data_IF_331774716030
#
_entry.id   IF_331774716030
#
_cell.length_a   1.000
_cell.length_b   1.000
_cell.length_c   1.000
_cell.angle_alpha   90.00
_cell.angle_beta   90.00
_cell.angle_gamma   90.00
#
_symmetry.space_group_name_H-M   'P 1'
#
loop_
_entity.id
_entity.type
_entity.pdbx_description
1 polymer ?
#
# COMPACT_ATOMS: atom_id res chain seq x y z
N UNK A 1 -14.87 11.04 23.58
CA UNK A 1 -15.60 11.78 22.38
C UNK A 1 -17.32 11.83 22.61
N UNK A 2 -17.47 13.41 22.49
CA UNK A 2 -19.10 13.49 22.50
C UNK A 2 -20.14 12.95 21.17
N UNK A 3 -21.09 11.82 21.14
CA UNK A 3 -21.68 11.30 20.44
C UNK A 3 -22.05 11.68 19.24
N UNK A 4 -22.10 11.31 18.29
CA UNK A 4 -22.40 12.33 16.59
C UNK A 4 -24.06 12.25 16.94
N UNK A 5 -24.40 13.66 16.60
CA UNK A 5 -25.69 14.13 17.01
C UNK A 5 -26.18 15.03 18.09
N UNK A 6 -25.57 14.81 19.31
CA UNK A 6 -25.22 15.44 20.18
C UNK A 6 -24.40 16.99 20.32
N UNK A 7 -24.96 18.08 20.10
CA UNK A 7 -24.61 19.27 20.76
C UNK A 7 -25.56 20.34 21.70
N UNK A 8 -24.28 21.01 22.26
CA UNK A 8 -24.71 21.85 23.18
C UNK A 8 -23.66 22.07 23.89
N UNK A 9 -23.57 23.22 24.90
CA UNK A 9 -22.95 23.15 26.48
C UNK A 9 -22.37 22.35 27.12
N UNK A 10 -21.07 22.10 27.65
CA UNK A 10 -20.63 21.19 28.44
C UNK A 10 -20.79 21.61 29.96
N UNK A 11 -21.96 21.52 30.34
CA UNK A 11 -22.32 21.28 32.35
C UNK A 11 -21.59 20.90 33.02
N UNK A 12 -21.00 19.66 32.60
CA UNK A 12 -19.87 18.83 33.66
C UNK A 12 -19.24 18.09 33.07
N UNK A 13 -17.83 17.87 33.49
CA UNK A 13 -17.23 16.76 32.91
C UNK A 13 -16.76 15.72 34.10
N UNK A 14 -16.38 15.01 34.15
CA UNK A 14 -16.53 14.10 35.86
C UNK A 14 -14.93 13.39 35.66
N UNK A 15 -13.78 13.62 36.56
CA UNK A 15 -12.69 12.90 36.82
C UNK A 15 -13.11 11.77 37.01
N UNK A 16 -11.89 10.72 36.88
CA UNK A 16 -12.01 9.09 37.80
C UNK A 16 -12.00 8.14 37.09
N UNK A 17 -11.94 7.09 37.56
CA UNK A 17 -12.57 5.74 36.76
C UNK A 17 -13.68 5.57 36.60
N UNK A 18 -14.28 4.77 35.10
CA UNK A 18 -15.44 5.02 35.34
C UNK A 18 -15.85 3.65 34.17
N UNK A 19 -17.31 2.79 34.07
CA UNK A 19 -17.26 2.05 33.33
C UNK A 19 -17.41 2.38 32.23
N UNK A 20 -18.09 1.80 31.05
CA UNK A 20 -18.10 2.35 29.38
C UNK A 20 -19.88 2.58 29.43
N UNK A 21 -20.38 2.08 30.59
CA UNK A 21 -21.72 2.79 30.66
C UNK A 21 -21.99 4.46 31.43
N UNK A 22 -20.85 4.35 32.66
CA UNK A 22 -21.41 5.66 33.09
C UNK A 22 -21.34 7.22 33.06
N UNK A 23 -22.06 7.55 33.15
CA UNK A 23 -22.29 9.05 32.73
C UNK A 23 -20.75 10.18 32.87
N UNK A 24 -19.74 10.29 31.86
CA UNK A 24 -18.90 10.89 32.32
C UNK A 24 -18.72 12.74 31.79
N UNK A 25 -20.39 13.00 31.40
CA UNK A 25 -20.14 14.04 31.36
C UNK A 25 -21.97 14.72 31.03
N UNK A 26 -21.91 15.89 30.90
CA UNK A 26 -23.13 16.14 30.97
C UNK A 26 -23.36 17.35 30.17
N UNK A 27 -23.99 17.04 29.06
CA UNK A 27 -24.05 18.55 28.08
C UNK A 27 -25.27 18.95 27.98
N UNK A 28 -26.00 20.53 28.18
CA UNK A 28 -27.32 20.97 27.68
C UNK A 28 -27.27 21.48 26.03
N UNK A 29 -28.44 21.01 25.82
CA UNK A 29 -28.69 20.98 24.68
C UNK A 29 -29.05 22.60 24.33
N UNK A 30 -29.57 23.18 23.46
CA UNK A 30 -30.08 24.55 22.95
C UNK A 30 -31.74 24.31 23.32
N UNK A 31 -32.21 23.34 23.60
CA UNK A 31 -33.84 22.80 23.81
C UNK A 31 -34.14 22.51 25.43
N UNK A 32 -33.02 23.33 25.67
CA UNK A 32 -33.21 23.12 27.83
C UNK A 32 -33.27 21.68 27.63
N UNK A 33 -32.88 20.89 27.31
CA UNK A 33 -32.92 19.35 27.94
C UNK A 33 -31.44 19.17 28.77
N UNK A 34 -30.95 18.14 28.76
CA UNK A 34 -29.31 18.13 29.42
C UNK A 34 -29.03 16.19 28.66
N UNK A 35 -28.03 16.00 28.73
CA UNK A 35 -27.80 14.47 27.66
C UNK A 35 -26.74 14.09 28.70
N UNK A 36 -27.27 13.12 29.08
CA UNK A 36 -25.75 12.55 29.96
C UNK A 36 -25.06 11.50 28.68
N UNK A 37 -24.03 12.06 28.97
CA UNK A 37 -22.98 11.15 28.05
C UNK A 37 -21.73 10.53 28.75
N UNK A 38 -21.54 9.02 27.94
CA UNK A 38 -20.80 7.85 28.33
C UNK A 38 -19.65 7.91 27.77
N UNK A 39 -19.13 6.94 27.71
CA UNK A 39 -18.17 6.06 26.77
C UNK A 39 -18.07 5.01 25.79
N UNK A 40 -19.43 4.77 26.51
CA UNK A 40 -20.52 3.99 25.19
C UNK A 40 -21.23 4.70 23.83
N UNK A 41 -20.84 4.26 22.66
CA UNK A 41 -21.59 4.65 21.49
C UNK A 41 -21.86 3.74 20.70
N UNK A 42 -23.59 3.80 20.58
CA UNK A 42 -24.20 2.89 19.70
C UNK A 42 -24.38 3.52 18.20
N UNK A 43 -23.56 2.81 17.33
CA UNK A 43 -24.17 3.62 15.83
C UNK A 43 -23.90 2.21 14.66
N UNK A 44 -24.68 2.34 13.73
CA UNK A 44 -25.21 1.18 12.73
C UNK A 44 -24.55 0.94 12.02
N UNK A 45 -23.97 0.03 11.53
CA UNK A 45 -22.58 -0.42 11.54
C UNK A 45 -22.74 0.05 9.60
N UNK A 46 -23.59 -0.21 9.00
CA UNK A 46 -23.81 -0.06 7.37
C UNK A 46 -24.09 1.45 7.16
N UNK A 47 -24.19 2.36 8.09
CA UNK A 47 -24.16 3.87 7.73
C UNK A 47 -22.80 4.77 7.90
N UNK A 48 -22.31 5.18 7.61
CA UNK A 48 -21.00 6.19 7.63
C UNK A 48 -21.30 6.66 8.40
N UNK A 49 -20.09 6.83 9.47
CA UNK A 49 -19.83 8.22 10.39
C UNK A 49 -20.03 9.48 9.87
N UNK A 50 -20.46 10.44 10.28
CA UNK A 50 -20.39 12.29 10.01
C UNK A 50 -19.26 12.67 10.35
N UNK A 51 -18.97 13.66 9.10
CA UNK A 51 -17.76 14.34 9.46
C UNK A 51 -17.93 15.54 8.58
N UNK A 52 -17.28 16.68 9.39
CA UNK A 52 -17.77 18.27 8.90
C UNK A 52 -17.20 18.30 7.01
N UNK A 53 -16.35 18.04 6.59
CA UNK A 53 -15.40 17.79 5.43
C UNK A 53 -14.69 16.88 5.23
N UNK A 54 -14.71 16.44 3.49
CA UNK A 54 -13.61 15.26 2.88
C UNK A 54 -12.52 16.53 2.84
N UNK A 55 -11.34 16.20 3.28
CA UNK A 55 -9.96 16.72 2.59
C UNK A 55 -9.71 16.12 1.43
N UNK A 56 -8.51 17.21 0.56
CA UNK A 56 -7.84 16.44 -0.70
C UNK A 56 -7.23 15.64 -0.55
N UNK A 57 -7.03 14.06 -1.39
CA UNK A 57 -5.93 13.17 -0.62
C UNK A 57 -4.27 13.73 -1.81
N UNK A 58 -3.64 14.73 -1.23
CA UNK A 58 -2.58 15.23 -1.52
C UNK A 58 -1.73 14.82 -0.44
N UNK A 59 -1.62 13.81 0.57
CA UNK A 59 -0.39 13.47 0.71
C UNK A 59 -0.14 12.20 1.24
N UNK A 60 1.06 11.29 1.04
CA UNK A 60 1.11 9.92 0.84
C UNK A 60 1.03 9.06 2.32
N UNK A 61 0.26 8.08 2.16
CA UNK A 61 0.47 7.21 3.49
C UNK A 61 1.74 6.60 2.94
N UNK A 62 3.03 6.82 4.01
CA UNK A 62 4.23 5.63 3.34
C UNK A 62 4.24 4.68 4.22
N UNK A 63 4.90 3.56 3.46
CA UNK A 63 4.37 2.51 3.84
C UNK A 63 5.63 1.71 3.81
N UNK A 64 7.06 2.21 3.37
CA UNK A 64 8.34 1.66 3.26
C UNK A 64 8.70 1.07 2.36
N UNK A 65 7.74 0.11 1.66
CA UNK A 65 7.85 -0.55 0.40
C UNK A 65 8.21 0.26 -0.89
N UNK A 66 9.18 0.08 -1.28
CA UNK A 66 9.25 0.53 -2.74
C UNK A 66 8.94 0.81 -3.68
N UNK A 67 8.15 -0.42 -4.38
CA UNK A 67 7.52 -0.55 -5.07
C UNK A 67 6.32 0.31 -4.88
N UNK A 68 5.34 0.60 -4.07
CA UNK A 68 4.62 1.21 -3.07
C UNK A 68 4.17 2.67 -3.34
N UNK A 69 5.59 2.95 -2.58
CA UNK A 69 5.80 4.53 -2.16
C UNK A 69 5.92 5.00 -3.55
N UNK A 70 7.31 4.54 -4.47
CA UNK A 70 7.45 4.73 -5.66
C UNK A 70 6.71 5.00 -6.75
N UNK A 71 6.21 3.29 -7.27
CA UNK A 71 5.59 3.69 -8.35
C UNK A 71 4.28 3.26 -8.43
N UNK A 72 3.69 3.21 -7.27
CA UNK A 72 2.01 3.23 -7.19
C UNK A 72 1.55 3.79 -5.68
N UNK A 73 1.62 4.79 -5.46
CA UNK A 73 1.51 5.64 -4.09
C UNK A 73 0.48 5.58 -3.33
N UNK A 74 0.11 5.57 -2.22
CA UNK A 74 -1.63 5.42 -2.13
C UNK A 74 -1.31 6.79 -1.22
N UNK A 75 -2.75 7.65 -1.09
CA UNK A 75 -2.75 8.85 -0.74
C UNK A 75 -3.33 8.34 0.96
N UNK A 76 -2.64 9.25 2.15
CA UNK A 76 -3.51 9.36 3.54
C UNK A 76 -5.24 9.55 3.00
N UNK A 77 -5.71 8.56 3.68
CA UNK A 77 -7.49 8.51 3.86
C UNK A 77 -7.38 7.98 1.91
N UNK A 78 -7.00 7.20 0.98
CA UNK A 78 -6.86 6.81 -0.17
C UNK A 78 -7.63 5.28 0.26
N UNK A 79 -7.80 5.03 -0.99
CA UNK A 79 -8.49 3.14 -1.66
C UNK A 79 -7.72 2.78 -2.44
N UNK A 80 -6.98 1.30 -2.07
CA UNK A 80 -6.55 0.67 -2.94
C UNK A 80 -6.83 -0.82 -3.01
N UNK A 81 -7.10 -1.38 -3.69
CA UNK A 81 -7.28 -2.81 -4.04
C UNK A 81 -6.37 -3.85 -3.92
N UNK A 82 -5.62 -5.01 -3.78
CA UNK A 82 -4.54 -5.96 -3.94
C UNK A 82 -5.36 -7.56 -4.35
N UNK A 83 -5.30 -7.57 -5.89
CA UNK A 83 -6.12 -8.37 -6.55
C UNK A 83 -4.81 -9.38 -6.52
N UNK A 84 -4.93 -10.58 -6.66
CA UNK A 84 -4.00 -11.76 -7.07
C UNK A 84 -4.63 -12.84 -6.82
N UNK A 85 -3.87 -14.16 -7.48
CA UNK A 85 -4.07 -15.30 -7.08
C UNK A 85 -3.55 -16.02 -6.06
N UNK A 86 -4.13 -17.04 -5.34
CA UNK A 86 -3.93 -17.90 -4.26
C UNK A 86 -2.26 -17.98 -4.25
N UNK A 87 -1.42 -17.63 -3.29
CA UNK A 87 0.06 -17.74 -3.48
C UNK A 87 1.10 -16.86 -3.93
N UNK A 88 -0.04 -15.57 -3.79
CA UNK A 88 0.75 -14.68 -5.06
C UNK A 88 1.28 -13.40 -3.90
N UNK A 89 0.83 -13.92 -2.47
CA UNK A 89 2.14 -13.29 -0.87
C UNK A 89 0.59 -11.46 -0.95
N UNK A 90 -0.47 -11.95 -1.03
CA UNK A 90 -1.09 -10.77 -0.53
C UNK A 90 -1.10 -10.57 0.75
N UNK A 91 -1.67 -12.02 1.75
CA UNK A 91 -1.36 -11.65 3.13
C UNK A 91 -0.25 -10.77 3.99
N UNK A 92 1.39 -11.86 2.90
CA UNK A 92 2.07 -10.63 3.36
C UNK A 92 2.52 -9.97 2.86
N UNK A 93 1.98 -9.17 1.82
CA UNK A 93 1.81 -7.82 1.77
C UNK A 93 0.96 -6.39 2.56
N UNK A 94 -0.36 -7.19 3.08
CA UNK A 94 -0.80 -6.62 4.21
C UNK A 94 0.09 -6.71 5.65
N UNK A 95 0.37 -7.86 6.14
CA UNK A 95 0.92 -7.75 7.13
C UNK A 95 2.13 -6.54 7.07
N UNK A 96 2.94 -6.63 5.94
CA UNK A 96 3.84 -5.43 5.36
C UNK A 96 3.55 -3.99 5.52
N UNK A 97 2.41 -4.07 5.31
CA UNK A 97 1.59 -2.01 5.43
C UNK A 97 1.14 -2.26 6.97
N UNK A 98 0.77 -3.62 7.10
CA UNK A 98 0.21 -3.27 9.14
C UNK A 98 1.43 -3.19 9.85
N UNK A 99 2.34 -3.48 9.74
CA UNK A 99 3.56 -3.21 10.03
C UNK A 99 4.48 -1.73 9.97
N UNK A 100 4.93 -1.44 8.82
CA UNK A 100 5.07 -0.71 8.31
C UNK A 100 4.31 0.86 8.03
N UNK A 101 3.38 0.99 7.46
CA UNK A 101 2.38 2.01 6.75
C UNK A 101 2.33 2.96 8.12
N UNK A 102 2.38 4.44 7.71
CA UNK A 102 2.84 5.76 8.38
C UNK A 102 0.60 5.78 9.26
N UNK A 103 0.74 5.11 10.19
CA UNK A 103 -0.99 5.02 10.37
C UNK A 103 -0.81 4.83 11.94
N UNK A 104 -1.38 5.12 12.90
CA UNK A 104 -1.45 5.34 14.32
C UNK A 104 -2.27 4.37 15.22
N UNK A 105 -3.32 3.66 14.49
CA UNK A 105 -3.87 2.35 14.25
C UNK A 105 -4.38 1.71 13.05
N UNK A 106 -4.32 0.29 13.51
CA UNK A 106 -4.40 -0.83 12.41
C UNK A 106 -5.94 -1.40 12.42
N UNK A 107 -6.24 -1.37 11.52
CA UNK A 107 -8.12 -2.38 11.45
C UNK A 107 -7.51 -3.53 10.81
N UNK A 108 -7.24 -4.53 11.42
CA UNK A 108 -7.25 -5.71 10.27
C UNK A 108 -8.47 -6.47 10.45
N UNK A 109 -9.32 -6.92 9.06
CA UNK A 109 -10.51 -7.74 9.22
C UNK A 109 -10.42 -8.80 8.18
N UNK A 110 -9.66 -9.88 8.80
CA UNK A 110 -10.31 -11.29 8.23
C UNK A 110 -11.24 -11.95 7.91
N UNK A 111 -11.94 -11.71 6.56
CA UNK A 111 -13.27 -11.92 6.14
C UNK A 111 -13.43 -13.09 5.78
N UNK A 112 -13.69 -14.33 6.11
CA UNK A 112 -13.88 -15.87 5.71
C UNK A 112 -12.65 -16.72 5.25
N UNK A 113 -11.85 -16.20 5.77
CA UNK A 113 -10.27 -16.57 5.56
C UNK A 113 -10.35 -17.65 6.42
N UNK A 114 -9.29 -18.51 6.13
CA UNK A 114 -8.69 -20.18 6.73
C UNK A 114 -8.23 -20.21 8.59
N UNK A 115 -8.77 -20.60 9.34
CA UNK A 115 -8.55 -20.77 10.50
C UNK A 115 -7.14 -20.68 10.83
N UNK A 116 -6.04 -21.24 10.32
CA UNK A 116 -5.25 -21.66 10.13
C UNK A 116 -4.53 -20.00 10.10
N UNK A 117 -5.03 -19.52 9.12
CA UNK A 117 -4.31 -18.25 8.12
C UNK A 117 -4.35 -17.32 9.18
N UNK A 118 -5.71 -17.09 10.20
CA UNK A 118 -6.15 -16.38 11.22
C UNK A 118 -5.15 -16.71 12.56
N UNK A 119 -5.11 -18.01 12.93
CA UNK A 119 -4.39 -18.36 13.82
C UNK A 119 -2.78 -17.96 13.41
N UNK A 120 -2.31 -17.47 12.72
CA UNK A 120 -1.13 -17.35 11.88
C UNK A 120 -0.54 -15.78 12.44
N UNK A 121 -2.07 -15.02 11.97
CA UNK A 121 -1.75 -13.39 12.14
C UNK A 121 -1.66 -13.69 13.86
N UNK A 122 -3.16 -13.99 14.56
CA UNK A 122 -2.94 -13.95 16.29
C UNK A 122 -1.86 -14.33 16.33
N UNK A 123 -0.62 -15.27 16.21
CA UNK A 123 0.39 -15.09 16.66
C UNK A 123 1.37 -14.55 16.54
N UNK A 124 1.14 -14.07 14.95
CA UNK A 124 2.62 -13.36 14.42
C UNK A 124 2.52 -12.06 14.66
N UNK A 125 1.38 -11.19 14.95
CA UNK A 125 1.42 -9.90 15.34
C UNK A 125 1.73 -9.15 16.76
N UNK A 126 1.62 -10.25 17.77
CA UNK A 126 1.91 -10.11 19.12
C UNK A 126 3.61 -10.13 19.16
N UNK A 127 4.56 -10.80 18.51
CA UNK A 127 5.62 -10.70 18.55
C UNK A 127 6.24 -9.45 17.56
N UNK A 128 5.68 -9.23 16.23
CA UNK A 128 5.89 -7.90 15.58
C UNK A 128 6.07 -6.56 16.55
N UNK A 129 7.10 -5.90 16.62
CA UNK A 129 7.54 -4.90 17.13
C UNK A 129 7.29 -3.70 16.10
N UNK A 130 6.41 -3.07 16.56
CA UNK A 130 6.04 -1.27 16.04
C UNK A 130 7.38 -0.59 16.13
N UNK A 131 7.70 -0.24 15.20
CA UNK A 131 9.28 0.58 14.93
C UNK A 131 9.06 1.73 15.50
N UNK A 132 8.12 2.68 15.32
CA UNK A 132 7.87 3.88 16.47
C UNK A 132 7.88 3.97 17.39
N UNK A 133 7.49 2.66 18.29
CA UNK A 133 7.06 2.96 20.19
C UNK A 133 7.66 1.58 20.27
N UNK A 134 8.33 0.57 19.92
CA UNK A 134 9.44 -0.32 20.75
C UNK A 134 7.97 -1.86 21.04
N UNK A 135 6.93 -1.07 20.99
CA UNK A 135 6.15 -2.18 21.31
C UNK A 135 5.42 -3.38 20.54
N UNK A 136 4.68 -4.01 20.67
CA UNK A 136 3.74 -4.99 20.09
C UNK A 136 3.19 -4.32 19.40
N UNK A 137 2.82 -4.54 18.42
CA UNK A 137 2.08 -4.25 17.06
C UNK A 137 0.47 -4.13 17.42
N UNK A 138 0.10 -5.57 18.27
CA UNK A 138 -1.15 -5.23 19.02
C UNK A 138 -1.78 -4.22 19.42
N UNK A 139 -0.35 -3.53 20.27
CA UNK A 139 -1.00 -2.44 20.93
C UNK A 139 -1.80 -1.36 20.31
N UNK A 140 -1.57 -1.52 19.22
CA UNK A 140 -2.21 -0.52 17.81
C UNK A 140 -3.09 -0.98 17.17
N UNK A 141 -3.25 -2.48 17.07
CA UNK A 141 -4.24 -2.97 16.04
C UNK A 141 -5.83 -3.41 16.51
N UNK A 142 -6.74 -3.30 16.11
CA UNK A 142 -7.69 -4.31 15.81
C UNK A 142 -7.78 -5.26 15.30
N UNK A 143 -8.19 -6.59 15.51
CA UNK A 143 -8.45 -7.61 15.11
C UNK A 143 -9.45 -8.19 14.72
N UNK A 144 -10.27 -8.24 13.81
CA UNK A 144 -11.24 -8.74 13.56
C UNK A 144 -11.51 -9.99 12.59
N UNK A 145 -11.60 -10.99 13.59
CA UNK A 145 -11.04 -12.71 13.01
C UNK A 145 -12.86 -13.56 12.82
N UNK A 146 -12.75 -13.42 11.51
CA UNK A 146 -13.73 -14.36 10.72
C UNK A 146 -13.82 -15.50 9.59
N UNK A 147 -13.56 -16.71 10.39
CA UNK A 147 -13.14 -17.40 9.55
C UNK A 147 -14.50 -18.27 8.80
N UNK A 148 -13.70 -19.18 7.33
CA UNK A 148 -14.50 -19.57 6.70
C UNK A 148 -15.76 -20.41 7.14
N UNK A 149 -15.64 -21.10 8.76
CA UNK A 149 -16.78 -22.16 9.22
C UNK A 149 -17.31 -20.79 9.61
N UNK A 150 -17.68 -20.01 10.06
CA UNK A 150 -18.03 -18.73 11.01
C UNK A 150 -19.55 -18.59 9.91
N UNK A 151 -21.01 -18.37 10.42
CA UNK A 151 -21.99 -18.02 9.61
C UNK A 151 -22.04 -17.19 8.71
N UNK A 152 -22.43 -16.93 7.82
CA UNK A 152 -22.63 -15.97 6.58
C UNK A 152 -22.66 -14.80 6.87
N UNK A 153 -24.04 -14.99 7.75
CA UNK A 153 -24.49 -13.31 8.58
C UNK A 153 -22.88 -12.44 9.54
N UNK A 154 -22.45 -13.67 10.08
CA UNK A 154 -21.46 -12.89 10.75
C UNK A 154 -20.50 -12.42 9.53
N UNK A 155 -19.91 -13.22 8.42
CA UNK A 155 -19.31 -12.70 7.50
C UNK A 155 -19.34 -11.23 6.92
N UNK A 156 -20.93 -11.39 6.37
CA UNK A 156 -21.02 -10.36 5.95
C UNK A 156 -20.71 -8.61 6.69
N UNK A 157 -21.30 -9.18 7.93
CA UNK A 157 -20.99 -8.22 9.02
C UNK A 157 -19.96 -7.59 9.25
N UNK A 158 -18.65 -8.77 9.59
CA UNK A 158 -17.12 -8.50 9.91
C UNK A 158 -16.68 -7.30 8.97
N UNK A 159 -17.31 -6.94 8.05
CA UNK A 159 -16.61 -5.90 7.34
C UNK A 159 -17.09 -4.67 7.58
N UNK A 160 -18.55 -4.29 7.79
CA UNK A 160 -19.25 -3.31 8.49
C UNK A 160 -18.75 -2.98 10.04
N UNK A 161 -18.58 -4.02 10.61
CA UNK A 161 -17.89 -4.01 11.64
C UNK A 161 -16.33 -2.69 12.07
N UNK A 162 -15.91 -3.97 10.87
CA UNK A 162 -14.18 -3.27 11.51
C UNK A 162 -14.53 -1.80 10.78
N UNK A 163 -14.99 -1.42 9.89
CA UNK A 163 -14.79 0.18 9.13
C UNK A 163 -15.36 0.63 10.30
N UNK A 164 -16.69 0.85 10.63
CA UNK A 164 -17.08 1.39 11.85
C UNK A 164 -16.15 1.79 12.58
N UNK A 165 -15.50 0.63 13.19
CA UNK A 165 -14.71 1.31 14.24
C UNK A 165 -13.35 1.78 13.81
N UNK A 166 -12.78 1.30 12.37
CA UNK A 166 -11.95 2.64 11.98
C UNK A 166 -12.52 3.57 12.05
N UNK A 167 -13.62 4.00 11.62
CA UNK A 167 -13.96 5.51 11.75
C UNK A 167 -14.33 6.28 12.72
N UNK A 168 -14.63 5.58 14.02
CA UNK A 168 -14.41 5.57 14.71
C UNK A 168 -13.07 6.13 15.78
N UNK A 169 -12.08 6.02 15.29
CA UNK A 169 -10.93 5.93 15.79
C UNK A 169 -10.21 7.37 14.95
N UNK A 170 -10.64 7.27 13.44
CA UNK A 170 -10.70 8.65 12.91
C UNK A 170 -11.04 9.77 13.78
N UNK A 171 -12.27 9.60 13.76
CA UNK A 171 -13.29 10.65 14.42
C UNK A 171 -12.14 11.08 15.74
N UNK A 172 -11.62 10.21 16.24
CA UNK A 172 -10.61 10.79 17.27
C UNK A 172 -9.47 11.74 17.04
N UNK A 173 -9.07 11.33 15.86
CA UNK A 173 -8.23 12.27 14.65
C UNK A 173 -6.99 11.66 14.46
N UNK A 174 -7.00 10.26 14.74
CA UNK A 174 -6.17 9.14 14.01
C UNK A 174 -5.91 9.11 12.43
N UNK A 175 -4.62 8.57 12.32
CA UNK A 175 -4.51 8.02 10.98
C UNK A 175 -4.54 7.14 10.86
N UNK A 176 -5.91 6.32 10.40
CA UNK A 176 -6.27 4.54 10.66
C UNK A 176 -5.87 3.96 8.73
N UNK A 177 -5.43 2.66 9.30
CA UNK A 177 -5.41 1.95 8.00
C UNK A 177 -6.01 0.58 8.26
N UNK A 178 -6.88 0.81 7.41
CA UNK A 178 -7.79 -0.94 7.73
C UNK A 178 -7.06 -1.59 6.46
N UNK A 179 -7.09 -2.78 6.62
CA UNK A 179 -6.99 -3.95 5.86
C UNK A 179 -8.18 -5.25 5.64
N UNK A 180 -8.40 -5.40 4.91
CA UNK A 180 -9.70 -6.24 4.46
C UNK A 180 -9.35 -7.66 3.81
N UNK A 181 -8.93 -8.67 4.47
CA UNK A 181 -8.24 -10.15 3.55
C UNK A 181 -9.57 -10.97 3.75
N UNK A 182 -10.74 -10.85 2.79
CA UNK A 182 -10.42 -10.67 1.85
C UNK A 182 -11.95 -10.16 1.27
N UNK A 183 -12.36 -8.98 0.73
CA UNK A 183 -13.34 -8.32 0.12
C UNK A 183 -14.05 -9.85 -0.78
N UNK A 184 -13.61 -10.50 -1.90
CA UNK A 184 -14.40 -11.76 -2.02
C UNK A 184 -15.15 -12.32 -1.44
N UNK A 185 -14.29 -12.78 -0.26
CA UNK A 185 -15.17 -13.78 0.56
C UNK A 185 -15.96 -12.85 1.16
N UNK A 186 -16.09 -11.44 1.00
CA UNK A 186 -17.30 -10.92 1.67
C UNK A 186 -18.72 -11.04 0.80
N UNK A 187 -17.75 -10.40 -0.86
CA UNK A 187 -19.08 -10.64 -2.05
C UNK A 187 -19.38 -12.02 -2.08
N UNK A 188 -19.02 -13.18 -1.73
CA UNK A 188 -19.47 -14.14 -1.60
C UNK A 188 -20.96 -14.78 -0.83
N UNK A 189 -20.25 -13.90 0.33
CA UNK A 189 -21.37 -14.19 1.53
C UNK A 189 -22.98 -13.32 1.09
N UNK A 190 -22.57 -12.31 0.16
CA UNK A 190 -23.71 -11.55 -0.78
C UNK A 190 -23.86 -11.99 -1.35
N UNK A 191 -23.53 -13.03 -1.93
CA UNK A 191 -24.00 -14.27 -2.95
C UNK A 191 -24.79 -15.09 -2.48
N UNK A 192 -24.38 -15.57 -1.12
CA UNK A 192 -25.26 -16.51 -0.77
C UNK A 192 -26.54 -16.42 0.34
N UNK A 193 -26.88 -14.80 0.83
CA UNK A 193 -27.30 -14.39 1.05
C UNK A 193 -28.46 -14.25 0.32
N UNK A 194 -27.92 -13.69 -0.90
CA UNK A 194 -29.00 -12.49 -1.79
C UNK A 194 -30.04 -14.19 -2.37
N UNK A 195 -28.93 -15.03 -2.37
CA UNK A 195 -29.16 -16.72 -2.95
C UNK A 195 -30.23 -17.37 -2.08
N UNK A 196 -30.16 -16.94 -0.77
CA UNK A 196 -31.24 -17.76 0.35
C UNK A 196 -32.89 -16.69 0.26
N UNK A 197 -32.37 -15.45 0.12
CA UNK A 197 -33.47 -14.30 -0.25
C UNK A 197 -34.74 -14.86 -1.24
N UNK A 198 -33.93 -15.67 -2.68
CA UNK A 198 -34.53 -15.63 -3.11
C UNK A 198 -34.85 -14.29 -4.08
N UNK A 199 -33.23 -13.44 -4.01
CA UNK A 199 -33.55 -12.06 -4.68
C UNK A 199 -33.10 -12.71 -6.28
N UNK A 200 -33.68 -11.62 -7.11
CA UNK A 200 -33.07 -11.89 -8.58
C UNK A 200 -31.35 -11.92 -8.88
N UNK A 201 -30.60 -12.85 -9.02
CA UNK A 201 -29.46 -13.22 -9.53
C UNK A 201 -29.25 -11.87 -10.46
N UNK A 202 -27.45 -11.37 -10.21
CA UNK A 202 -27.12 -10.48 -11.70
C UNK A 202 -26.03 -10.82 -12.11
N UNK A 203 -25.12 -10.72 -12.97
CA UNK A 203 -23.73 -11.51 -13.58
C UNK A 203 -23.30 -12.60 -12.48
N UNK A 204 -23.19 -13.79 -12.77
CA UNK A 204 -22.35 -14.77 -11.96
C UNK A 204 -23.10 -15.26 -10.68
N UNK A 205 -24.39 -15.05 -10.63
CA UNK A 205 -25.14 -15.41 -9.62
C UNK A 205 -24.55 -14.09 -8.20
N UNK A 206 -24.18 -13.22 -8.30
CA UNK A 206 -24.09 -12.03 -7.46
C UNK A 206 -24.85 -11.13 -7.51
N UNK A 207 -25.47 -10.57 -5.80
CA UNK A 207 -26.61 -9.72 -6.24
C UNK A 207 -26.51 -8.45 -6.97
N UNK A 208 -27.53 -7.70 -7.99
CA UNK A 208 -27.06 -7.06 -8.37
C UNK A 208 -26.64 -5.39 -7.87
N UNK A 209 -26.45 -5.30 -6.47
CA UNK A 209 -26.10 -4.29 -5.58
C UNK A 209 -24.61 -4.77 -4.97
N UNK A 210 -24.21 -5.54 -5.49
CA UNK A 210 -22.69 -5.38 -5.32
C UNK A 210 -21.88 -4.49 -6.17
N UNK A 211 -22.22 -4.19 -6.64
CA UNK A 211 -21.25 -2.80 -6.93
C UNK A 211 -21.60 -1.30 -5.85
N UNK A 212 -22.98 -1.35 -5.56
CA UNK A 212 -22.89 -0.20 -4.53
C UNK A 212 -22.56 -0.56 -3.46
N UNK A 213 -22.60 -1.99 -2.74
CA UNK A 213 -22.06 -2.43 -1.50
C UNK A 213 -20.41 -2.56 -1.61
N UNK A 214 -19.77 -2.24 -2.15
CA UNK A 214 -17.96 -2.16 -2.42
C UNK A 214 -18.35 -0.73 -2.54
N UNK A 215 -19.04 -0.22 -3.30
CA UNK A 215 -18.81 1.35 -3.05
C UNK A 215 -19.10 2.24 -1.90
N UNK A 216 -20.17 1.74 -1.36
CA UNK A 216 -20.85 1.95 -0.24
C UNK A 216 -19.14 1.65 1.16
N UNK A 217 -18.70 0.91 1.08
CA UNK A 217 -17.57 -0.01 2.18
C UNK A 217 -16.44 1.17 1.71
N UNK A 218 -15.65 1.04 0.31
CA UNK A 218 -14.51 2.35 -0.07
C UNK A 218 -14.66 3.61 0.07
N UNK A 219 -16.02 4.20 -0.02
CA UNK A 219 -16.54 5.59 0.26
C UNK A 219 -16.08 6.01 1.25
N UNK A 220 -16.09 5.18 2.25
CA UNK A 220 -16.26 5.45 4.10
C UNK A 220 -14.97 5.74 4.49
N UNK A 221 -14.13 5.62 3.57
CA UNK A 221 -12.15 6.13 3.01
C UNK A 221 -12.46 7.51 2.87
N UNK A 222 -11.25 8.34 3.23
CA UNK A 222 -10.98 9.48 3.15
C UNK A 222 -10.71 10.26 4.28
N UNK A 223 -9.34 11.42 4.30
CA UNK A 223 -8.78 12.32 5.31
C UNK A 223 -10.06 13.33 5.23
N UNK A 224 -10.28 13.76 6.72
CA UNK A 224 -11.76 14.53 6.78
C UNK A 224 -11.38 15.27 8.05
N UNK A 225 -11.80 16.58 7.93
CA UNK A 225 -12.36 17.45 9.38
C UNK A 225 -13.29 16.74 9.95
N UNK A 226 -13.26 16.12 11.48
CA UNK A 226 -14.36 15.87 12.07
C UNK A 226 -15.25 17.05 13.00
N UNK A 227 -16.24 16.09 13.18
CA UNK A 227 -17.35 17.09 13.93
C UNK A 227 -16.85 17.39 15.03
N UNK A 228 -16.83 18.98 15.29
CA UNK A 228 -16.58 19.55 16.81
C UNK A 228 -15.72 21.15 16.46
N UNK A 229 -15.50 21.82 17.18
CA UNK A 229 -15.12 23.02 17.00
C UNK A 229 -13.51 22.98 17.27
N UNK A 230 -12.38 22.03 17.76
CA UNK A 230 -11.52 22.27 17.05
C UNK A 230 -11.10 21.75 15.93
N UNK A 231 -11.42 21.63 14.81
CA UNK A 231 -11.09 21.06 13.53
C UNK A 231 -10.49 20.24 13.24
N UNK A 232 -10.64 19.22 14.08
CA UNK A 232 -9.93 18.19 14.23
C UNK A 232 -9.51 17.29 13.07
N UNK A 233 -8.53 16.70 12.31
CA UNK A 233 -8.16 16.05 11.15
C UNK A 233 -8.55 14.66 11.08
N UNK A 234 -8.77 13.99 10.86
CA UNK A 234 -8.26 12.60 10.65
C UNK A 234 -8.38 11.88 9.53
N UNK A 235 -7.76 10.72 9.27
CA UNK A 235 -7.66 9.71 7.97
C UNK A 235 -8.09 8.21 8.14
N UNK A 236 -8.98 7.61 7.57
CA UNK A 236 -9.23 6.06 7.05
C UNK A 236 -9.01 5.78 5.80
N UNK A 237 -7.24 4.88 5.81
CA UNK A 237 -7.20 4.38 4.50
C UNK A 237 -8.09 3.13 3.96
N UNK A 238 -8.46 2.87 3.09
CA UNK A 238 -8.83 1.40 3.03
C UNK A 238 -8.05 0.42 1.68
N UNK A 239 -7.53 -0.55 2.32
CA UNK A 239 -6.58 -1.61 1.05
C UNK A 239 -7.61 -2.69 1.35
N UNK A 240 -8.30 -3.20 0.48
CA UNK A 240 -9.17 -4.79 0.43
C UNK A 240 -8.16 -5.69 -0.47
N UNK A 241 -7.60 -6.92 0.02
CA UNK A 241 -7.58 -8.05 -0.76
C UNK A 241 -8.63 -8.38 -1.94
N UNK A 242 -8.21 -8.64 -2.81
CA UNK A 242 -9.25 -9.32 -3.88
C UNK A 242 -8.56 -10.79 -4.47
N UNK A 243 -9.65 -12.13 -4.47
CA UNK A 243 -9.06 -12.96 -4.77
C UNK A 243 -9.51 -13.54 -5.88
N UNK A 244 -9.55 -12.81 -7.13
CA UNK A 244 -10.40 -13.54 -8.45
C UNK A 244 -10.08 -14.93 -8.64
N UNK A 245 -10.66 -16.06 -8.60
CA UNK A 245 -10.90 -17.12 -9.50
C UNK A 245 -9.95 -17.41 -10.26
N UNK A 246 -9.03 -18.70 -10.45
CA UNK A 246 -8.25 -18.66 -11.23
C UNK A 246 -7.20 -17.33 -11.51
N UNK A 247 -7.14 -16.63 -11.07
CA UNK A 247 -6.54 -14.99 -11.26
C UNK A 247 -6.76 -14.04 -12.10
N UNK A 248 -8.16 -14.23 -12.56
CA UNK A 248 -8.90 -14.07 -13.69
C UNK A 248 -9.97 -12.83 -12.99
N UNK A 249 -9.55 -11.54 -13.02
CA UNK A 249 -9.37 -10.28 -12.98
C UNK A 249 -10.67 -9.63 -13.18
N UNK A 250 -10.94 -10.44 -14.47
CA UNK A 250 -12.44 -9.92 -15.21
C UNK A 250 -13.78 -10.28 -14.64
N UNK A 251 -13.61 -11.27 -13.36
CA UNK A 251 -14.71 -11.61 -12.73
C UNK A 251 -15.35 -10.62 -11.84
N UNK A 252 -16.93 -10.60 -11.73
CA UNK A 252 -17.76 -9.29 -11.53
C UNK A 252 -17.02 -8.19 -9.99
N UNK A 253 -16.33 -9.10 -9.02
CA UNK A 253 -15.93 -8.22 -7.94
C UNK A 253 -14.73 -7.67 -8.16
N UNK A 254 -13.45 -8.20 -8.71
CA UNK A 254 -12.13 -7.48 -9.24
C UNK A 254 -13.18 -6.64 -10.01
N UNK A 255 -13.82 -6.45 -11.04
CA UNK A 255 -14.55 -5.44 -12.14
C UNK A 255 -15.24 -4.35 -11.58
N UNK A 256 -15.68 -4.68 -10.31
CA UNK A 256 -16.67 -3.90 -9.54
C UNK A 256 -15.38 -2.67 -8.51
N UNK A 257 -14.68 -3.88 -8.00
CA UNK A 257 -13.56 -2.95 -7.35
C UNK A 257 -12.83 -2.27 -7.68
N UNK A 258 -12.42 -2.55 -8.78
CA UNK A 258 -11.43 -1.10 -9.99
C UNK A 258 -12.33 -0.28 -10.28
N UNK A 259 -13.48 -0.28 -10.53
CA UNK A 259 -14.40 0.94 -10.75
C UNK A 259 -14.39 2.11 -9.46
N UNK A 260 -13.77 1.61 -8.63
CA UNK A 260 -14.40 2.35 -7.33
C UNK A 260 -12.90 2.50 -6.81
N UNK A 261 -11.52 1.71 -6.70
CA UNK A 261 -10.70 1.96 -6.01
C UNK A 261 -9.67 3.09 -6.81
N UNK A 262 -9.09 3.79 -6.39
CA UNK A 262 -8.07 4.52 -7.25
C UNK A 262 -7.06 4.13 -6.96
N UNK A 263 -6.14 3.15 -6.25
CA UNK A 263 -4.90 2.47 -6.72
C UNK A 263 -4.90 0.70 -6.80
N UNK A 264 -4.56 0.39 -7.78
CA UNK A 264 -4.46 -1.26 -7.43
C UNK A 264 -3.14 -1.37 -8.02
N UNK A 265 -2.76 -2.81 -6.72
CA UNK A 265 -1.66 -3.32 -6.59
C UNK A 265 -1.76 -4.87 -7.37
N UNK A 266 -1.36 -4.84 -8.84
CA UNK A 266 -2.16 -6.27 -9.62
C UNK A 266 -0.95 -7.24 -8.94
N UNK A 267 -1.19 -8.71 -7.73
CA UNK A 267 -0.02 -9.55 -7.85
C UNK A 267 0.26 -10.26 -9.06
N UNK A 268 1.55 -10.60 -9.40
CA UNK A 268 1.80 -11.77 -10.56
C UNK A 268 1.86 -12.60 -10.35
N UNK A 269 1.64 -14.01 -10.47
CA UNK A 269 2.07 -15.24 -9.78
C UNK A 269 3.33 -15.95 -10.48
N UNK A 270 3.63 -15.43 -11.55
CA UNK A 270 4.97 -15.71 -12.23
C UNK A 270 6.18 -14.90 -11.36
N UNK A 271 5.45 -13.71 -10.71
CA UNK A 271 7.13 -12.74 -9.88
C UNK A 271 6.84 -13.60 -8.87
N UNK A 272 5.85 -14.45 -8.11
CA UNK A 272 5.76 -15.04 -7.12
C UNK A 272 6.77 -16.29 -7.34
N UNK A 273 6.67 -17.00 -8.09
CA UNK A 273 7.19 -17.80 -8.34
C UNK A 273 8.90 -17.98 -8.64
N UNK A 274 9.32 -16.77 -9.34
CA UNK A 274 10.65 -16.60 -9.36
C UNK A 274 10.79 -16.01 -8.16
N UNK A 275 10.65 -15.79 -7.01
CA UNK A 275 10.50 -15.42 -5.83
C UNK A 275 10.69 -13.96 -5.73
N UNK A 276 10.71 -13.07 -6.47
CA UNK A 276 10.14 -12.25 -6.40
C UNK A 276 9.22 -11.16 -5.89
N UNK A 277 9.50 -10.50 -4.75
CA UNK A 277 8.52 -9.60 -3.57
C UNK A 277 8.54 -8.13 -2.96
N UNK A 278 7.79 -7.37 -3.30
CA UNK A 278 6.54 -7.83 -3.65
C UNK A 278 6.34 -8.35 -4.51
N UNK A 279 5.52 -9.35 -4.93
CA UNK A 279 4.86 -9.41 -6.71
C UNK A 279 4.16 -8.77 -7.49
N UNK A 280 4.09 -7.29 -7.24
CA UNK A 280 3.73 -6.21 -7.65
C UNK A 280 3.69 -5.99 -8.77
N UNK A 281 3.25 -6.56 -9.65
CA UNK A 281 3.09 -6.61 -11.46
C UNK A 281 3.17 -5.06 -11.79
N UNK A 282 4.19 -4.20 -12.31
CA UNK A 282 4.38 -2.88 -12.35
C UNK A 282 3.91 -1.77 -13.99
N UNK A 283 3.16 -3.40 -14.69
CA UNK A 283 2.97 -2.92 -16.03
C UNK A 283 1.30 -3.05 -16.13
N UNK A 284 0.75 -3.68 -15.42
CA UNK A 284 -1.00 -3.96 -14.95
C UNK A 284 -0.85 -2.91 -13.59
N UNK A 285 -0.55 -2.42 -12.68
CA UNK A 285 -0.94 -1.29 -11.51
C UNK A 285 -0.63 -0.51 -11.50
N UNK A 286 -1.45 0.65 -10.82
CA UNK A 286 -1.46 1.97 -11.14
C UNK A 286 -2.30 2.73 -9.63
N UNK A 287 -1.23 3.48 -9.45
CA UNK A 287 -2.17 4.92 -8.81
C UNK A 287 -2.55 6.01 -9.50
N UNK A 288 -4.09 6.44 -9.38
CA UNK A 288 -4.53 7.54 -9.88
C UNK A 288 -4.05 9.02 -8.87
N UNK A 289 -3.41 8.55 -7.89
CA UNK A 289 -3.19 9.48 -6.58
C UNK A 289 -1.81 10.06 -6.88
N UNK A 290 -1.17 9.75 -8.08
CA UNK A 290 0.39 9.99 -8.30
C UNK A 290 0.40 11.83 -8.71
N UNK A 291 -0.71 12.28 -9.51
CA UNK A 291 -0.47 13.57 -10.11
C UNK A 291 -0.58 14.24 -8.57
N UNK A 292 -1.58 13.74 -7.88
CA UNK A 292 -2.08 14.64 -6.63
C UNK A 292 -1.24 14.97 -5.57
N UNK A 293 -0.87 14.40 -5.58
CA UNK A 293 0.99 13.93 -4.16
C UNK A 293 2.14 14.42 -4.65
N UNK A 294 2.20 14.73 -6.25
CA UNK A 294 3.34 15.18 -6.72
C UNK A 294 4.05 15.99 -6.12
N UNK A 295 3.47 17.68 -6.11
CA UNK A 295 3.97 18.36 -5.17
C UNK A 295 4.22 18.34 -3.65
N UNK A 296 3.97 16.92 -3.22
CA UNK A 296 3.97 17.13 -1.56
C UNK A 296 5.62 16.37 -1.55
N UNK A 297 5.41 15.28 -3.03
CA UNK A 297 6.79 14.13 -2.92
C UNK A 297 8.35 15.27 -3.19
N UNK A 298 8.10 16.23 -4.39
CA UNK A 298 8.80 16.56 -4.76
C UNK A 298 9.55 17.83 -3.60
N UNK A 299 8.75 18.35 -2.57
CA UNK A 299 8.49 19.55 -1.68
C UNK A 299 9.53 18.86 -0.75
N UNK A 300 8.77 17.49 -0.24
CA UNK A 300 9.33 16.98 0.99
C UNK A 300 10.17 16.06 1.23
N UNK A 301 10.46 15.39 -0.13
CA UNK A 301 11.56 14.79 -0.06
C UNK A 301 12.41 14.87 -1.27
N UNK A 302 12.49 14.85 -2.84
CA UNK A 302 13.15 15.92 -3.72
C UNK A 302 12.51 16.38 -4.94
N UNK A 303 13.17 17.31 -4.98
CA UNK A 303 12.85 17.99 -6.27
C UNK A 303 12.13 17.19 -7.80
N UNK A 304 13.22 16.11 -7.86
CA UNK A 304 13.63 15.34 -8.73
C UNK A 304 12.48 14.11 -8.74
N UNK A 305 12.10 13.88 -7.40
CA UNK A 305 11.11 12.75 -7.24
C UNK A 305 10.39 12.03 -8.38
N UNK A 306 9.48 12.60 -9.30
CA UNK A 306 8.57 12.33 -9.95
C UNK A 306 9.14 12.11 -11.56
N UNK A 307 10.11 12.97 -11.98
CA UNK A 307 10.87 12.89 -12.87
C UNK A 307 11.43 11.31 -12.96
N UNK A 308 12.26 10.96 -11.38
CA UNK A 308 13.00 9.56 -11.63
C UNK A 308 11.94 9.07 -11.73
N UNK A 309 10.68 8.64 -11.57
CA UNK A 309 9.33 7.75 -11.24
C UNK A 309 9.41 7.61 -12.69
N UNK A 310 8.66 8.54 -13.31
CA UNK A 310 8.59 8.56 -14.25
C UNK A 310 10.05 7.69 -15.62
N UNK A 311 11.16 8.04 -15.37
CA UNK A 311 12.03 7.36 -16.28
C UNK A 311 12.04 5.95 -15.41
N UNK A 312 11.95 5.34 -14.53
CA UNK A 312 11.87 3.85 -14.23
C UNK A 312 11.09 3.77 -14.98
N UNK A 313 9.53 3.89 -14.89
CA UNK A 313 8.65 3.20 -15.18
C UNK A 313 8.58 3.83 -16.95
N UNK A 314 9.58 4.62 -17.76
CA UNK A 314 9.36 4.48 -19.12
C UNK A 314 10.82 2.92 -19.63
N UNK A 315 11.87 3.32 -18.44
CA UNK A 315 12.92 1.77 -18.66
C UNK A 315 11.59 0.17 -18.16
N UNK A 316 10.79 0.17 -17.51
CA UNK A 316 10.27 -0.97 -17.22
C UNK A 316 8.97 -0.88 -18.77
N UNK A 317 8.74 -0.24 -19.31
CA UNK A 317 8.05 -0.42 -20.38
C UNK A 317 8.53 -0.84 -21.72
N UNK A 318 9.42 0.29 -22.03
CA UNK A 318 10.61 -0.10 -22.90
C UNK A 318 11.07 -1.91 -22.47
N UNK A 319 11.20 -2.16 -22.05
CA UNK A 319 11.73 -3.71 -21.48
C UNK A 319 11.20 -4.50 -21.84
N UNK A 320 9.71 -4.29 -21.53
CA UNK A 320 8.54 -5.03 -22.15
C UNK A 320 8.07 -5.30 -23.56
N UNK A 321 8.73 -4.21 -24.03
CA UNK A 321 8.61 -4.07 -25.94
C UNK A 321 9.85 -4.91 -26.04
N UNK A 322 11.23 -4.43 -25.59
CA UNK A 322 12.15 -5.80 -26.09
C UNK A 322 12.60 -7.31 -25.55
N UNK A 323 11.44 -7.22 -24.49
CA UNK A 323 11.30 -8.58 -24.05
C UNK A 323 10.61 -9.67 -25.70
N UNK A 324 9.62 -8.74 -25.67
CA UNK A 324 8.61 -9.46 -26.99
C UNK A 324 9.63 -9.73 -28.33
N UNK A 325 10.65 -8.65 -28.43
CA UNK A 325 11.59 -8.66 -29.38
C UNK A 325 13.22 -9.90 -29.36
N UNK A 326 13.35 -9.94 -28.16
CA UNK A 326 14.21 -11.00 -28.05
C UNK A 326 13.58 -12.41 -27.89
N UNK A 327 12.66 -12.59 -27.41
CA UNK A 327 11.44 -13.90 -27.57
C UNK A 327 11.38 -14.36 -29.08
N UNK A 328 11.66 -12.94 -30.37
CA UNK A 328 11.22 -13.59 -31.46
C UNK A 328 13.01 -13.86 -32.46
N UNK A 329 14.12 -12.90 -32.02
CA UNK A 329 14.98 -12.76 -32.64
C UNK A 329 16.46 -13.10 -32.23
N UNK A 330 15.67 -13.04 -30.52
CA UNK A 330 17.48 -13.79 -29.98
C UNK A 330 17.91 -12.02 -29.43
N UNK A 331 18.75 -12.28 -28.29
CA UNK A 331 19.75 -11.43 -27.41
C UNK A 331 20.67 -10.84 -28.50
N UNK A 332 21.12 -11.82 -29.28
CA UNK A 332 22.20 -11.04 -30.29
C UNK A 332 21.96 -10.39 -31.55
N UNK A 333 20.11 -9.68 -31.51
CA UNK A 333 19.70 -8.87 -32.48
C UNK A 333 19.62 -7.75 -31.97
N UNK A 334 20.11 -7.40 -30.53
CA UNK A 334 19.61 -6.09 -30.16
C UNK A 334 20.89 -5.33 -30.18
N UNK A 335 20.28 -4.03 -30.82
CA UNK A 335 21.81 -2.72 -30.27
C UNK A 335 22.29 -3.08 -28.98
N UNK A 336 23.36 -1.84 -28.92
CA UNK A 336 23.93 -1.75 -28.18
C UNK A 336 23.33 -1.04 -26.73
N UNK A 337 22.60 0.30 -27.28
CA UNK A 337 21.46 0.63 -26.24
C UNK A 337 20.43 0.20 -26.00
N UNK A 338 19.80 -0.93 -26.69
CA UNK A 338 18.78 -1.54 -26.17
C UNK A 338 19.15 -2.64 -24.99
N UNK A 339 20.62 -3.74 -25.56
CA UNK A 339 20.86 -4.25 -24.15
C UNK A 339 21.33 -3.52 -23.25
N UNK A 340 21.86 -2.47 -22.99
CA UNK A 340 22.49 -1.74 -21.44
C UNK A 340 20.91 -1.43 -21.04
N UNK A 341 19.90 -0.89 -22.21
CA UNK A 341 18.19 -0.62 -21.23
C UNK A 341 17.82 -1.84 -20.44
N UNK A 342 18.27 -2.62 -20.91
CA UNK A 342 17.38 -4.47 -20.37
C UNK A 342 18.08 -4.36 -19.11
N UNK A 343 19.33 -4.45 -19.16
CA UNK A 343 20.27 -4.19 -17.99
C UNK A 343 19.51 -2.91 -16.72
N UNK A 344 19.10 -1.78 -17.22
CA UNK A 344 18.65 -1.40 -16.62
C UNK A 344 17.49 -1.68 -15.76
N UNK A 345 16.59 -2.04 -16.41
CA UNK A 345 15.64 -2.51 -16.05
C UNK A 345 15.75 -3.46 -15.52
N UNK A 346 16.35 -4.52 -15.24
CA UNK A 346 16.91 -5.68 -14.49
C UNK A 346 17.34 -4.94 -13.45
N UNK A 347 18.58 -4.11 -13.17
CA UNK A 347 18.65 -3.62 -12.30
C UNK A 347 17.69 -2.71 -11.25
N UNK A 348 16.46 -2.13 -11.61
CA UNK A 348 15.05 -1.53 -11.17
C UNK A 348 14.56 -2.82 -10.99
N UNK A 349 13.99 -4.27 -11.65
CA UNK A 349 13.16 -5.14 -11.16
C UNK A 349 14.12 -5.71 -9.64
N UNK A 350 15.78 -6.23 -10.12
CA UNK A 350 15.90 -6.59 -8.53
C UNK A 350 16.78 -6.18 -7.72
N UNK A 351 17.11 -4.73 -7.93
CA UNK A 351 18.38 -3.72 -6.80
C UNK A 351 16.88 -3.18 -6.43
N UNK A 352 16.15 -2.46 -7.02
CA UNK A 352 14.99 -1.42 -6.55
C UNK A 352 13.94 -2.40 -5.65
N UNK A 353 13.51 -3.05 -7.08
CA UNK A 353 12.01 -3.31 -6.87
C UNK A 353 11.56 -4.50 -5.80
N UNK A 354 12.81 -5.11 -5.73
CA UNK A 354 12.63 -6.59 -4.94
C UNK A 354 13.15 -6.24 -3.65
N UNK A 355 12.18 -6.58 -2.85
CA UNK A 355 12.17 -6.10 -1.49
C UNK A 355 12.11 -6.98 -0.49
N UNK A 356 12.72 -7.85 0.51
CA UNK A 356 13.03 -8.20 1.56
C UNK A 356 11.92 -8.36 2.88
N UNK A 357 10.83 -9.21 3.00
CA UNK A 357 9.95 -8.78 3.84
C UNK A 357 10.64 -9.17 5.47
N UNK A 358 11.45 -9.92 5.18
CA UNK A 358 11.78 -10.97 6.37
C UNK A 358 13.56 -10.22 6.73
N UNK A 359 14.08 -9.23 6.25
CA UNK A 359 15.70 -8.95 6.07
C UNK A 359 15.42 -7.92 7.01
N UNK A 360 16.38 -7.26 8.14
CA UNK A 360 15.98 -6.04 8.99
C UNK A 360 16.23 -4.94 8.57
N UNK A 361 17.16 -4.63 7.88
CA UNK A 361 17.38 -3.36 7.19
C UNK A 361 16.16 -3.60 5.45
N UNK A 362 16.67 -4.34 4.56
CA UNK A 362 15.20 -4.19 3.57
C UNK A 362 13.78 -3.98 3.68
N UNK A 363 13.26 -4.65 4.68
CA UNK A 363 11.94 -4.88 5.50
C UNK A 363 11.17 -3.51 5.27
N UNK A 364 12.48 -2.25 5.35
CA UNK A 364 11.39 -0.48 5.41
C UNK A 364 12.72 0.08 4.88
N UNK A 365 12.50 0.82 4.04
CA UNK A 365 12.72 1.93 3.00
C UNK A 365 12.87 3.27 3.34
N UNK A 366 12.92 3.86 3.98
CA UNK A 366 12.73 5.52 3.91
C UNK A 366 12.65 5.93 2.55
N UNK A 367 12.03 7.59 2.46
CA UNK A 367 11.82 7.46 1.06
C UNK A 367 13.27 8.36 0.82
N UNK A 368 14.43 9.05 1.66
CA UNK A 368 15.53 9.23 0.99
C UNK A 368 16.11 8.45 0.33
N UNK A 369 16.52 7.31 1.62
CA UNK A 369 17.34 6.07 0.77
C UNK A 369 15.92 5.66 -0.72
N UNK A 370 14.87 5.26 -0.61
CA UNK A 370 14.17 5.17 -2.08
C UNK A 370 14.99 6.13 -2.91
N UNK A 371 15.05 7.46 -2.47
CA UNK A 371 15.31 8.54 -3.91
C UNK A 371 16.90 8.21 -4.38
N UNK A 372 17.83 8.01 -3.37
CA UNK A 372 19.31 7.47 -3.45
C UNK A 372 19.11 6.27 -4.60
N UNK A 373 18.27 5.56 -4.10
CA UNK A 373 18.59 4.13 -4.93
C UNK A 373 17.66 4.37 -6.04
N UNK A 374 17.01 4.98 -6.89
CA UNK A 374 16.44 5.41 -7.96
C UNK A 374 17.45 5.96 -8.47
N UNK A 375 18.27 7.26 -7.91
CA UNK A 375 19.44 7.38 -8.66
C UNK A 375 20.56 6.91 -8.59
N UNK A 376 20.81 5.93 -8.15
CA UNK A 376 21.92 5.21 -8.34
C UNK A 376 21.87 4.04 -9.66
N UNK A 377 20.54 4.27 -10.03
CA UNK A 377 19.90 3.31 -11.19
C UNK A 377 20.18 3.83 -12.07
N UNK A 378 19.33 5.33 -12.73
CA UNK A 378 19.39 5.82 -13.48
C UNK A 378 20.57 6.56 -13.47
N UNK A 379 21.53 7.06 -12.76
CA UNK A 379 22.75 7.47 -12.67
C UNK A 379 23.56 6.88 -13.46
N UNK A 380 23.62 5.20 -13.14
CA UNK A 380 24.66 4.37 -13.60
C UNK A 380 24.06 4.19 -15.14
N UNK A 381 22.70 4.09 -15.54
CA UNK A 381 22.56 3.99 -17.06
C UNK A 381 22.49 5.58 -17.67
N UNK A 382 22.72 6.99 -17.41
CA UNK A 382 22.86 7.63 -18.18
C UNK A 382 24.42 7.58 -18.21
N UNK A 383 25.26 7.35 -17.43
CA UNK A 383 26.79 7.11 -17.49
C UNK A 383 27.34 6.01 -18.47
N UNK A 384 26.51 4.84 -18.24
CA UNK A 384 26.84 3.87 -19.65
C UNK A 384 26.30 4.36 -21.01
N UNK A 385 25.02 4.92 -20.94
CA UNK A 385 24.79 5.61 -22.53
C UNK A 385 25.84 7.07 -22.62
N UNK A 386 26.41 7.70 -22.06
CA UNK A 386 27.03 8.16 -22.48
C UNK A 386 28.61 7.61 -22.93
N UNK A 387 29.10 6.59 -22.16
CA UNK A 387 30.05 5.54 -22.59
C UNK A 387 30.41 4.95 -23.66
N UNK A 388 28.95 4.48 -23.97
CA UNK A 388 28.59 4.10 -25.18
C UNK A 388 28.67 4.98 -27.08
N UNK A 389 28.46 6.70 -26.60
CA UNK A 389 28.49 7.56 -27.50
C UNK A 389 29.79 7.61 -27.12
N UNK A 390 31.01 7.67 -26.69
CA UNK A 390 32.14 7.62 -26.69
C UNK A 390 32.99 6.28 -27.09
N UNK A 391 32.09 5.26 -27.42
CA UNK A 391 32.64 3.82 -27.95
C UNK A 391 32.79 2.86 -26.73
N UNK A 392 32.46 2.91 -25.57
CA UNK A 392 33.31 1.78 -24.66
C UNK A 392 31.97 0.24 -25.60
N UNK A 393 32.86 -0.49 -25.00
CA UNK A 393 32.04 -1.88 -25.38
C UNK A 393 30.58 -1.72 -24.36
N UNK A 394 29.27 -2.30 -24.75
CA UNK A 394 28.36 -2.58 -23.98
C UNK A 394 28.41 -3.85 -22.92
N UNK A 395 29.39 -5.05 -23.65
CA UNK A 395 29.56 -5.66 -22.80
C UNK A 395 30.66 -5.33 -21.74
N UNK A 396 31.33 -4.94 -21.71
CA UNK A 396 32.35 -3.73 -20.28
C UNK A 396 31.45 -3.31 -19.29
N UNK A 397 30.50 -2.48 -20.20
CA UNK A 397 29.54 -1.36 -19.52
C UNK A 397 28.45 -2.34 -18.37
N UNK A 398 28.30 -3.68 -18.70
CA UNK A 398 27.15 -4.42 -18.06
C UNK A 398 28.17 -5.40 -16.97
N UNK A 399 29.48 -5.99 -17.18
CA UNK A 399 30.10 -6.70 -16.46
C UNK A 399 31.38 -5.65 -15.74
N UNK A 400 30.79 -4.31 -15.38
CA UNK A 400 31.24 -3.46 -13.95
C UNK A 400 31.25 -3.85 -12.60
N UNK A 401 32.16 -3.78 -11.81
CA UNK A 401 32.29 -4.23 -10.61
C UNK A 401 31.09 -3.77 -9.99
N UNK A 402 31.02 -2.71 -9.96
CA UNK A 402 30.29 -1.33 -9.66
C UNK A 402 28.87 -2.15 -8.79
N UNK A 403 28.14 -2.37 -9.92
CA UNK A 403 26.91 -2.98 -10.10
C UNK A 403 26.65 -4.13 -9.11
N UNK A 404 27.54 -5.23 -8.50
CA UNK A 404 27.43 -5.60 -7.28
C UNK A 404 26.86 -4.57 -5.87
N UNK A 405 28.01 -3.40 -5.95
CA UNK A 405 27.47 -2.43 -4.85
C UNK A 405 26.09 -2.06 -4.64
N UNK A 406 26.09 -1.27 -6.34
CA UNK A 406 24.27 -1.30 -6.31
C UNK A 406 23.15 -1.98 -5.75
N UNK A 407 23.28 -2.98 -6.31
CA UNK A 407 22.37 -3.84 -5.99
C UNK A 407 22.20 -4.14 -4.10
N UNK A 408 23.44 -4.24 -3.77
CA UNK A 408 23.92 -4.49 -1.74
C UNK A 408 23.65 -3.40 -1.45
N UNK A 409 23.14 -2.09 -1.97
CA UNK A 409 22.98 -0.57 -1.20
C UNK A 409 21.42 -1.05 -0.27
N UNK A 410 20.54 -1.25 -0.82
CA UNK A 410 19.28 -1.54 -0.15
C UNK A 410 19.56 -2.38 1.30
N UNK A 411 20.82 -3.18 1.52
CA UNK A 411 21.12 -3.33 2.98
C UNK A 411 22.04 -2.39 3.61
N UNK A 412 22.36 -1.41 3.38
CA UNK A 412 23.08 -0.57 4.07
C UNK A 412 21.95 0.53 5.00
N UNK A 413 22.70 0.17 5.99
CA UNK A 413 21.93 0.86 7.43
C UNK A 413 21.59 2.41 6.78
N UNK A 414 20.93 3.14 7.42
CA UNK A 414 20.16 4.40 7.36
C UNK A 414 21.48 5.35 7.72
N UNK A 415 22.50 5.00 9.00
CA UNK A 415 23.17 6.23 9.26
C UNK A 415 24.40 5.92 8.25
N UNK A 416 24.73 5.25 7.49
CA UNK A 416 25.69 4.84 6.19
C UNK A 416 25.22 5.10 4.94
N UNK A 417 23.72 5.11 4.51
CA UNK A 417 23.30 5.78 3.19
C UNK A 417 24.45 6.50 1.98
N UNK A 418 23.94 7.68 2.67
CA UNK A 418 24.80 9.29 2.16
C UNK A 418 26.42 8.67 2.02
N UNK A 419 27.44 8.41 2.47
CA UNK A 419 28.64 7.83 2.55
C UNK A 419 28.74 6.76 1.75
N UNK A 420 27.91 5.55 1.28
CA UNK A 420 27.62 4.76 0.73
C UNK A 420 27.01 4.72 -0.92
N UNK A 421 26.30 5.85 -1.00
CA UNK A 421 25.96 6.31 -2.22
C UNK A 421 27.06 7.05 -3.01
N UNK A 422 27.63 8.18 -2.30
CA UNK A 422 29.10 8.67 -2.38
C UNK A 422 30.13 8.06 -2.80
N UNK A 423 30.77 6.84 -2.52
CA UNK A 423 31.50 6.04 -2.85
C UNK A 423 31.23 5.23 -3.97
N UNK A 424 29.54 4.77 -3.79
CA UNK A 424 29.30 3.98 -5.20
C UNK A 424 29.55 4.98 -6.55
N UNK A 425 29.05 6.09 -6.42
CA UNK A 425 29.20 6.86 -7.75
C UNK A 425 30.29 7.52 -8.09
N UNK A 426 31.47 7.49 -7.02
CA UNK A 426 32.67 7.79 -7.10
C UNK A 426 33.82 6.73 -7.83
N UNK A 427 33.24 5.62 -7.46
CA UNK A 427 33.82 4.01 -8.23
C UNK A 427 33.12 3.71 -9.53
N UNK A 428 31.59 4.27 -9.40
CA UNK A 428 30.96 4.41 -10.82
C UNK A 428 31.74 5.02 -12.00
N UNK A 429 32.13 6.22 -11.48
CA UNK A 429 32.77 7.16 -12.81
C UNK A 429 34.32 6.84 -12.89
N UNK A 430 34.68 6.04 -12.32
CA UNK A 430 36.46 5.97 -12.03
C UNK A 430 36.31 4.46 -13.06
N UNK A 431 35.42 3.35 -12.78
CA UNK A 431 34.95 2.57 -13.56
C UNK A 431 34.80 2.26 -15.18
N UNK A 432 33.98 3.17 -15.05
CA UNK A 432 33.82 3.71 -16.67
C UNK A 432 34.28 4.58 -17.30
N UNK A 433 35.40 5.46 -16.68
CA UNK A 433 36.41 6.17 -17.34
C UNK A 433 37.68 5.00 -17.67
N UNK A 434 37.65 4.19 -16.88
CA UNK A 434 38.55 2.96 -17.53
C UNK A 434 37.74 2.18 -18.79
N UNK A 435 36.83 2.02 -18.63
CA UNK A 435 35.75 1.14 -19.63
C UNK A 435 35.94 2.27 -20.85
N UNK A 436 36.33 3.31 -21.03
CA UNK A 436 36.47 4.01 -22.21
C UNK A 436 37.46 4.35 -22.50
N UNK A 437 38.53 4.24 -21.50
CA UNK A 437 40.25 4.28 -22.23
C UNK A 437 40.65 2.59 -22.81
N UNK A 438 39.84 1.70 -22.17
CA UNK A 438 40.82 0.30 -22.74
C UNK A 438 40.09 0.45 -24.36
N UNK A 439 39.32 1.41 -24.84
CA UNK A 439 39.07 1.27 -26.42
C UNK A 439 40.36 1.54 -27.27
N UNK A 440 41.77 2.45 -26.57
CA UNK A 440 42.53 2.91 -27.49
C UNK A 440 43.59 1.57 -28.10
N UNK A 441 43.39 0.94 -27.58
CA UNK A 441 44.72 -0.41 -27.98
C UNK A 441 44.18 -1.18 -29.07
N UNK A 442 43.55 -0.95 -29.50
CA UNK A 442 42.80 -1.67 -31.07
C UNK A 442 43.09 -1.09 -32.36
#
# INVERSE_FOLDING_TARGET
MVPAGVRGTIRSISAGEYTVTDTVAVIDTPNDSSVNVSLMQKWPVRRGRPYQKKLSPDMPLITGQRVIDTLFPIAKGGVAAVPGPFGSGKTVVQHQLAKWAEADIVVYIGCGERGNEMTDVLNEFPELVDPKTGYSLMKRTVLIANTSDMPVAAREASIYTGITIAEYFRDMGYSVALMADSTSRWAEALREMSGRLEEMPGEEGYPAYLGSRLAQFYERAGRVITLGSDSREGALSVIGAVSPPGGDISEPVSQATLRIVKVFWGLDANLAYKRHFPAVNWLTSYSLYVDTMANWFNTNVAEDWMDLRARLMRILQDEAELEEIVKLVGMDALSAPDRLKLEAARSIREDFLHQNAFHETDTYTSLEKQHDMMLLVVHFYDQCVAALDKGAKVDDLIALPVREKIGRFKYTANDRVSAEYDAICAELSQQIDKAIENKEDF
#
